data_IF_596732696730
#
_entry.id   IF_596732696730
#
_cell.length_a   1.000
_cell.length_b   1.000
_cell.length_c   1.000
_cell.angle_alpha   90.00
_cell.angle_beta   90.00
_cell.angle_gamma   90.00
#
_symmetry.space_group_name_H-M   'P 1'
#
loop_
_entity.id
_entity.type
_entity.pdbx_description
1 polymer ?
#
# COMPACT_ATOMS: atom_id res chain seq x y z
N UNK A 1 -26.67 5.51 9.55
CA UNK A 1 -24.99 4.73 9.55
C UNK A 1 -25.05 4.51 8.35
N UNK A 2 -23.35 3.79 8.30
CA UNK A 2 -22.92 3.52 6.71
C UNK A 2 -22.86 1.98 7.23
N UNK A 3 -23.51 0.78 6.72
CA UNK A 3 -22.93 -0.11 6.77
C UNK A 3 -21.89 -0.71 5.93
N UNK A 4 -20.63 -1.00 6.39
CA UNK A 4 -19.56 -1.70 5.84
C UNK A 4 -19.40 -3.46 5.85
N UNK A 5 -19.06 -3.95 4.91
CA UNK A 5 -18.25 -5.32 5.35
C UNK A 5 -17.33 -5.57 6.37
N UNK A 6 -17.29 -6.23 7.38
CA UNK A 6 -15.59 -5.77 8.16
C UNK A 6 -14.16 -6.00 7.28
N UNK A 7 -14.37 -6.39 6.37
CA UNK A 7 -13.55 -6.79 4.93
C UNK A 7 -13.12 -5.13 4.67
N UNK A 8 -14.09 -4.84 3.99
CA UNK A 8 -13.77 -3.11 3.23
C UNK A 8 -13.13 -1.96 4.30
N UNK A 9 -14.01 -2.19 5.74
CA UNK A 9 -13.74 -1.21 6.78
C UNK A 9 -12.21 -1.35 7.11
N UNK A 10 -11.39 -2.76 7.40
CA UNK A 10 -9.99 -2.97 7.44
C UNK A 10 -9.09 -2.48 6.63
N UNK A 11 -9.42 -2.78 4.96
CA UNK A 11 -9.13 -2.33 3.82
C UNK A 11 -8.70 -0.98 4.13
N UNK A 12 -9.38 -0.14 4.72
CA UNK A 12 -9.67 1.27 4.55
C UNK A 12 -8.81 2.06 5.69
N UNK A 13 -8.92 1.23 6.99
CA UNK A 13 -8.17 1.27 7.89
C UNK A 13 -6.26 1.34 7.51
N UNK A 14 -6.15 0.11 7.25
CA UNK A 14 -5.12 -0.16 6.57
C UNK A 14 -4.08 0.83 5.57
N UNK A 15 -5.10 0.88 5.20
CA UNK A 15 -4.66 2.30 3.62
C UNK A 15 -4.14 3.22 4.31
N UNK A 16 -5.38 3.78 5.19
CA UNK A 16 -5.30 5.72 5.95
C UNK A 16 -4.14 5.19 7.02
N UNK A 17 -3.70 4.65 7.45
CA UNK A 17 -2.66 3.91 7.96
C UNK A 17 -1.46 3.86 7.52
N UNK A 18 -0.91 3.22 6.62
CA UNK A 18 -0.33 3.15 5.71
C UNK A 18 0.26 4.91 5.01
N UNK A 19 -1.11 5.24 4.69
CA UNK A 19 -0.75 6.55 4.33
C UNK A 19 -1.08 7.48 5.03
N UNK A 20 -0.32 7.75 6.70
CA UNK A 20 -0.44 8.51 7.51
C UNK A 20 0.56 9.31 7.66
N UNK A 21 1.43 9.11 7.00
CA UNK A 21 3.16 9.51 7.32
C UNK A 21 3.26 10.19 5.96
N UNK A 22 3.36 11.74 5.65
CA UNK A 22 3.66 12.27 4.12
C UNK A 22 4.88 11.20 3.49
N UNK A 23 6.38 10.73 4.39
CA UNK A 23 7.26 10.18 4.12
C UNK A 23 6.74 8.68 3.46
N UNK A 24 6.05 8.06 4.20
CA UNK A 24 5.79 6.56 3.40
C UNK A 24 4.80 6.66 2.55
N UNK A 25 3.69 7.42 2.65
CA UNK A 25 2.88 7.83 1.47
C UNK A 25 3.81 7.69 0.35
N UNK A 26 4.82 8.82 -0.19
CA UNK A 26 5.49 9.30 -1.12
C UNK A 26 6.20 7.82 -1.29
N UNK A 27 6.54 6.98 -0.56
CA UNK A 27 7.61 6.36 -0.62
C UNK A 27 6.77 4.77 -1.32
N UNK A 28 5.76 4.31 -0.84
CA UNK A 28 4.51 3.30 -1.17
C UNK A 28 4.41 3.87 -2.68
N UNK A 29 3.59 5.29 -2.84
CA UNK A 29 3.08 5.45 -4.36
C UNK A 29 3.82 5.25 -5.20
N UNK A 30 4.99 5.77 -4.80
CA UNK A 30 6.61 5.69 -6.15
C UNK A 30 6.86 4.43 -6.16
N UNK A 31 6.48 3.18 -5.30
CA UNK A 31 7.04 2.18 -5.36
C UNK A 31 5.74 1.46 -6.44
N UNK A 32 4.74 1.44 -6.12
CA UNK A 32 3.50 1.29 -6.98
C UNK A 32 3.78 1.76 -8.55
N UNK A 33 4.17 2.85 -8.37
CA UNK A 33 4.41 3.76 -9.70
C UNK A 33 5.36 2.83 -10.58
N UNK A 34 6.75 2.56 -10.08
CA UNK A 34 7.45 1.90 -10.20
C UNK A 34 7.39 0.80 -10.78
N UNK A 35 6.24 -0.20 -9.81
CA UNK A 35 6.21 -1.49 -10.45
C UNK A 35 4.69 -1.55 -11.56
N UNK A 36 4.06 -0.36 -11.49
CA UNK A 36 3.22 -0.72 -12.95
C UNK A 36 3.84 0.12 -14.32
N UNK A 37 5.11 1.03 -13.77
CA UNK A 37 6.11 1.27 -14.96
C UNK A 37 7.06 -0.15 -15.63
N UNK A 38 6.56 -1.70 -15.09
CA UNK A 38 7.33 -2.44 -14.76
C UNK A 38 8.58 -2.50 -14.36
N UNK A 39 8.97 -1.41 -13.47
CA UNK A 39 10.86 -1.34 -13.51
C UNK A 39 10.90 -1.88 -12.13
N UNK A 40 9.94 -3.11 -11.75
CA UNK A 40 9.97 -4.14 -10.68
C UNK A 40 11.49 -5.02 -10.95
N UNK A 41 12.42 -5.30 -10.11
CA UNK A 41 13.38 -5.86 -9.84
C UNK A 41 13.27 -7.19 -8.86
N UNK A 42 12.91 -8.67 -9.65
CA UNK A 42 12.39 -9.89 -8.90
C UNK A 42 13.82 -10.14 -8.05
N UNK A 43 13.79 -10.17 -6.89
CA UNK A 43 14.75 -10.37 -5.80
C UNK A 43 14.39 -11.93 -5.29
N UNK A 44 15.21 -12.99 -4.90
CA UNK A 44 14.76 -14.07 -4.13
C UNK A 44 14.77 -13.83 -3.02
N UNK A 45 14.20 -14.28 -1.28
CA UNK A 45 14.16 -14.23 -0.33
C UNK A 45 15.19 -14.34 0.53
N UNK A 46 15.96 -13.95 1.20
CA UNK A 46 17.26 -14.32 1.93
C UNK A 46 16.95 -14.74 2.96
N UNK A 47 17.46 -15.78 3.49
CA UNK A 47 17.33 -17.35 4.40
C UNK A 47 17.09 -16.53 5.83
#
# INVERSE_FOLDING_TARGET
>A
MVMLSLEDYKALEETAYLLRTPANAKRLLTAVGQLNAGKGVARKLVK
#
